data_IF_585713176944
#
_entry.id   IF_585713176944
#
_cell.length_a   1.000
_cell.length_b   1.000
_cell.length_c   1.000
_cell.angle_alpha   90.00
_cell.angle_beta   90.00
_cell.angle_gamma   90.00
#
_symmetry.space_group_name_H-M   'P 1'
#
loop_
_entity.id
_entity.type
_entity.pdbx_description
1 polymer ?
#
# COMPACT_ATOMS: atom_id res chain seq x y z
N UNK A 1 -7.11 39.07 -25.37
CA UNK A 1 -7.56 38.60 -26.36
C UNK A 1 -6.28 37.70 -27.49
N UNK A 2 -5.54 37.03 -27.11
CA UNK A 2 -4.62 36.57 -28.30
C UNK A 2 -4.66 35.04 -28.96
N UNK A 3 -5.18 35.20 -30.42
CA UNK A 3 -5.24 34.36 -31.61
C UNK A 3 -4.01 33.90 -31.79
N UNK A 4 -3.86 32.63 -32.11
CA UNK A 4 -2.21 32.38 -32.63
C UNK A 4 -1.53 31.57 -31.78
N UNK A 5 -1.93 29.88 -31.49
CA UNK A 5 -1.02 28.95 -31.25
C UNK A 5 -1.12 27.67 -32.21
N UNK A 6 -0.37 27.59 -32.99
CA UNK A 6 0.24 26.70 -34.26
C UNK A 6 0.05 25.47 -33.96
N UNK A 7 0.03 24.96 -33.01
CA UNK A 7 0.12 23.50 -32.37
C UNK A 7 -1.30 22.86 -31.33
N UNK A 8 -1.75 22.23 -32.16
CA UNK A 8 -2.68 21.67 -31.85
C UNK A 8 -2.08 20.31 -30.97
N UNK A 9 -2.06 20.18 -29.91
CA UNK A 9 -1.44 18.66 -29.06
C UNK A 9 -2.54 17.99 -29.48
N UNK A 10 -2.41 16.79 -30.38
CA UNK A 10 -3.35 15.77 -30.78
C UNK A 10 -3.14 15.27 -29.40
N UNK A 11 -4.17 15.44 -28.23
CA UNK A 11 -4.28 14.49 -27.11
C UNK A 11 -4.11 13.28 -28.04
N UNK A 12 -3.30 12.17 -28.05
CA UNK A 12 -3.56 11.20 -28.43
C UNK A 12 -4.33 10.26 -26.68
N UNK A 13 -5.58 10.11 -26.98
CA UNK A 13 -6.44 9.06 -26.00
C UNK A 13 -5.54 7.90 -25.95
N UNK A 14 -5.04 8.16 -24.70
CA UNK A 14 -4.40 6.87 -24.71
C UNK A 14 -5.32 5.85 -23.80
N UNK A 15 -5.82 4.13 -24.39
CA UNK A 15 -6.20 4.10 -24.20
C UNK A 15 -6.33 3.47 -22.48
N UNK A 16 -7.21 4.10 -21.73
CA UNK A 16 -6.64 3.88 -20.00
C UNK A 16 -7.67 2.37 -20.10
N UNK A 17 -6.87 1.51 -20.59
CA UNK A 17 -7.22 0.09 -20.29
C UNK A 17 -5.96 -0.90 -19.52
N UNK A 18 -5.38 0.17 -18.66
CA UNK A 18 -5.00 -0.82 -17.58
C UNK A 18 -6.17 -1.44 -16.68
N UNK A 19 -6.52 -2.65 -16.96
CA UNK A 19 -7.41 -3.08 -15.85
C UNK A 19 -6.70 -3.25 -14.46
N UNK A 20 -7.74 -2.17 -13.86
CA UNK A 20 -7.05 -1.89 -12.74
C UNK A 20 -7.43 -3.42 -11.39
N UNK A 21 -6.43 -4.00 -11.18
CA UNK A 21 -7.20 -5.38 -10.20
C UNK A 21 -7.52 -5.00 -9.44
N UNK A 22 -8.61 -5.04 -9.41
CA UNK A 22 -10.06 -4.86 -7.91
C UNK A 22 -9.64 -5.58 -6.87
N UNK A 23 -8.78 -5.37 -5.87
CA UNK A 23 -9.27 -5.19 -4.71
C UNK A 23 -10.34 -6.10 -3.97
N UNK A 24 -10.25 -7.03 -3.92
CA UNK A 24 -11.53 -7.99 -3.56
C UNK A 24 -11.71 -7.71 -1.82
N UNK A 25 -12.76 -7.69 -1.01
CA UNK A 25 -12.76 -7.66 -0.04
C UNK A 25 -11.80 -6.45 0.59
N UNK A 26 -11.90 -5.29 0.13
CA UNK A 26 -10.85 -4.37 1.03
C UNK A 26 -12.02 -3.74 1.85
N UNK A 27 -11.05 -3.32 3.35
CA UNK A 27 -11.18 -2.64 4.37
C UNK A 27 -11.20 -0.99 3.86
N UNK A 28 -12.17 -0.30 3.97
CA UNK A 28 -11.87 0.96 4.16
C UNK A 28 -11.47 1.62 5.06
N UNK A 29 -10.44 2.45 5.00
CA UNK A 29 -9.77 3.65 5.87
C UNK A 29 -10.53 4.22 7.07
N UNK A 30 -12.15 4.65 6.65
CA UNK A 30 -13.43 5.16 7.23
C UNK A 30 -13.89 3.74 8.18
N UNK A 31 -13.47 3.07 8.51
CA UNK A 31 -13.87 1.74 8.92
C UNK A 31 -12.89 1.99 9.99
N UNK A 32 -11.62 1.85 10.12
CA UNK A 32 -10.77 2.19 11.27
C UNK A 32 -11.34 2.82 13.14
N UNK A 33 -11.35 2.19 13.92
CA UNK A 33 -11.43 2.72 15.23
C UNK A 33 -10.65 4.09 14.95
N UNK A 34 -11.11 5.30 15.85
CA UNK A 34 -10.46 6.41 16.11
C UNK A 34 -9.04 6.51 16.66
N UNK A 35 -9.02 5.69 17.82
CA UNK A 35 -7.98 5.29 18.28
C UNK A 35 -6.69 5.28 17.83
N UNK A 36 -6.72 4.56 16.16
CA UNK A 36 -5.88 4.69 15.08
C UNK A 36 -5.38 5.47 14.72
N UNK A 37 -6.47 7.05 14.50
CA UNK A 37 -5.84 8.09 13.61
C UNK A 37 -5.16 8.89 14.64
N UNK A 38 -5.17 8.64 15.96
CA UNK A 38 -5.50 9.47 17.27
C UNK A 38 -3.57 8.98 17.94
N UNK A 39 -3.36 7.83 17.48
CA UNK A 39 -2.53 7.12 17.36
C UNK A 39 -2.04 7.16 18.96
N UNK A 40 -2.87 6.58 19.51
CA UNK A 40 -3.14 6.25 21.45
C UNK A 40 -2.53 4.79 21.42
N UNK A 41 -2.21 3.89 20.50
CA UNK A 41 -1.84 2.41 21.07
C UNK A 41 -0.91 2.07 20.07
N UNK A 42 0.17 1.42 20.72
CA UNK A 42 1.34 0.65 20.35
C UNK A 42 0.92 -0.70 19.19
N UNK A 43 1.61 -0.05 17.95
CA UNK A 43 0.88 -2.44 17.03
C UNK A 43 -0.13 -1.89 16.08
N UNK A 44 -0.13 -0.35 15.79
CA UNK A 44 -0.78 -0.22 14.24
C UNK A 44 0.31 0.99 13.31
N UNK A 45 0.14 -0.18 12.09
CA UNK A 45 1.41 -0.57 11.10
C UNK A 45 0.68 0.46 9.93
N UNK A 46 1.52 1.30 9.24
CA UNK A 46 1.57 1.57 8.05
C UNK A 46 2.29 0.97 7.05
N UNK A 47 2.23 0.83 5.52
CA UNK A 47 2.60 -0.12 5.06
C UNK A 47 2.88 0.47 3.57
N UNK A 48 3.98 0.58 2.95
CA UNK A 48 4.32 1.23 1.51
C UNK A 48 5.06 0.51 1.07
N UNK A 49 5.05 0.34 -0.74
CA UNK A 49 5.93 -0.71 -1.38
C UNK A 49 6.64 0.60 -2.19
N UNK A 50 7.56 0.50 -1.94
CA UNK A 50 8.85 1.56 -2.72
C UNK A 50 9.19 0.93 -4.12
N UNK A 51 8.57 1.29 -5.03
CA UNK A 51 9.37 1.22 -6.33
C UNK A 51 10.44 1.86 -6.71
N UNK A 52 11.11 1.32 -7.72
CA UNK A 52 12.80 1.95 -8.50
C UNK A 52 11.63 2.32 -9.66
N UNK A 53 12.59 3.67 -10.62
CA UNK A 53 12.29 3.46 -11.69
C UNK A 53 12.71 2.71 -12.12
N UNK A 54 11.71 2.08 -13.73
CA UNK A 54 12.84 1.55 -14.64
C UNK A 54 12.68 -0.29 -14.08
N UNK A 55 11.61 -0.36 -12.69
CA UNK A 55 11.29 -1.81 -12.56
C UNK A 55 12.88 -2.34 -11.94
N UNK A 56 13.85 -1.54 -11.53
CA UNK A 56 15.01 -2.11 -11.29
C UNK A 56 14.89 -2.38 -9.64
N UNK A 57 13.96 -2.50 -9.11
CA UNK A 57 13.57 -2.87 -7.85
C UNK A 57 12.80 -2.64 -7.14
N UNK A 58 12.45 -3.29 -6.08
CA UNK A 58 11.47 -2.62 -5.17
C UNK A 58 11.91 -2.70 -3.55
N UNK A 59 11.05 -2.27 -2.55
CA UNK A 59 11.68 -2.40 -1.53
C UNK A 59 10.31 -2.28 -0.63
N UNK A 60 9.98 -2.80 0.85
CA UNK A 60 8.56 -2.86 1.32
C UNK A 60 9.11 -1.75 2.50
N UNK A 61 8.17 -1.16 2.99
CA UNK A 61 8.90 0.25 4.18
C UNK A 61 7.59 -0.54 5.21
N UNK A 62 7.37 -0.32 6.44
CA UNK A 62 6.52 -0.79 7.54
C UNK A 62 6.73 0.15 8.45
N UNK A 63 6.22 1.13 9.13
CA UNK A 63 5.78 2.29 10.49
C UNK A 63 4.86 2.04 10.96
N UNK A 64 5.71 1.98 12.11
CA UNK A 64 4.76 1.80 13.46
C UNK A 64 4.23 3.51 13.58
N UNK A 65 2.88 3.96 14.22
CA UNK A 65 2.27 4.73 13.72
C UNK A 65 2.49 5.54 14.94
N UNK A 66 2.69 5.37 16.42
CA UNK A 66 3.01 5.76 17.93
C UNK A 66 4.55 6.16 18.14
N UNK A 67 5.03 5.31 17.75
CA UNK A 67 6.83 5.47 18.36
C UNK A 67 7.75 5.50 16.74
N UNK A 68 7.02 5.67 15.64
CA UNK A 68 7.94 5.76 14.00
C UNK A 68 9.18 4.45 14.29
N UNK A 69 8.64 3.65 14.79
CA UNK A 69 9.52 2.19 14.55
C UNK A 69 9.49 2.10 12.86
N UNK A 70 10.61 1.75 12.21
CA UNK A 70 10.58 1.58 11.14
C UNK A 70 11.45 -0.08 10.83
N UNK A 71 10.74 -0.61 9.86
CA UNK A 71 11.24 -1.95 8.87
C UNK A 71 11.17 -2.05 7.54
N UNK A 72 12.29 -1.65 6.84
CA UNK A 72 12.29 -1.85 5.64
C UNK A 72 13.02 -3.15 4.92
N UNK A 73 12.43 -3.98 4.21
CA UNK A 73 13.19 -4.70 3.50
C UNK A 73 13.12 -4.81 1.51
N UNK A 74 14.32 -4.78 1.01
CA UNK A 74 14.64 -5.08 -0.32
C UNK A 74 13.84 -6.33 -1.15
N UNK A 75 12.62 -6.40 -1.90
CA UNK A 75 12.43 -7.31 -2.40
C UNK A 75 12.99 -8.14 -3.58
N UNK A 76 13.62 -8.84 -3.66
CA UNK A 76 14.68 -9.54 -4.06
C UNK A 76 13.90 -10.11 -5.74
N UNK A 77 12.46 -10.18 -5.47
CA UNK A 77 11.85 -10.82 -6.68
C UNK A 77 11.15 -9.73 -7.39
N UNK A 78 11.04 -8.45 -6.59
CA UNK A 78 10.64 -7.27 -7.43
C UNK A 78 9.17 -6.83 -6.96
N UNK A 79 8.08 -6.92 -7.93
CA UNK A 79 6.83 -6.48 -7.78
C UNK A 79 5.69 -7.72 -7.80
N UNK A 80 6.65 -9.07 -7.31
CA UNK A 80 5.41 -10.06 -7.17
C UNK A 80 4.07 -10.14 -5.73
N UNK A 81 2.98 -10.10 -5.82
CA UNK A 81 2.41 -9.98 -4.75
C UNK A 81 2.69 -10.47 -3.72
N UNK A 82 2.58 -11.97 -3.71
CA UNK A 82 3.21 -13.37 -2.92
C UNK A 82 4.38 -13.05 -2.50
N UNK A 83 5.62 -12.50 -2.83
CA UNK A 83 6.74 -12.75 -2.46
C UNK A 83 6.50 -11.28 -1.08
N UNK A 84 5.91 -10.40 -2.15
CA UNK A 84 6.01 -9.55 -0.99
C UNK A 84 4.61 -9.41 0.27
N UNK A 85 3.43 -10.40 -0.18
CA UNK A 85 3.13 -10.73 1.02
C UNK A 85 3.75 -11.44 2.09
N UNK A 86 4.49 -12.66 1.58
CA UNK A 86 5.43 -13.25 2.35
C UNK A 86 6.96 -12.54 3.60
N UNK A 87 7.06 -11.62 2.64
CA UNK A 87 8.05 -10.47 3.25
C UNK A 87 7.20 -10.02 4.36
N UNK A 88 6.76 -9.05 4.48
CA UNK A 88 5.76 -8.70 5.18
C UNK A 88 5.51 -9.77 6.19
N UNK A 89 4.60 -10.80 5.86
CA UNK A 89 4.20 -11.87 7.24
C UNK A 89 5.61 -11.54 7.73
N UNK A 90 6.81 -12.25 7.11
CA UNK A 90 8.32 -12.64 7.88
C UNK A 90 8.81 -11.76 8.86
N UNK A 91 8.47 -10.23 8.20
CA UNK A 91 9.12 -9.37 9.48
C UNK A 91 8.12 -9.12 10.60
N UNK A 92 6.90 -9.37 9.93
CA UNK A 92 5.75 -9.07 11.54
C UNK A 92 5.80 -9.77 12.20
N UNK A 93 6.18 -11.50 12.03
CA UNK A 93 5.54 -12.45 12.68
C UNK A 93 6.37 -12.49 13.84
N UNK A 94 7.38 -11.94 14.19
CA UNK A 94 8.25 -12.05 15.42
C UNK A 94 7.23 -10.69 16.37
N UNK A 95 6.90 -10.15 16.02
CA UNK A 95 5.85 -8.58 16.66
C UNK A 95 4.30 -9.63 16.27
N UNK A 96 4.02 -10.38 15.83
CA UNK A 96 2.42 -10.75 16.03
C UNK A 96 1.49 -10.52 17.09
N UNK A 97 2.13 -10.44 18.17
CA UNK A 97 1.07 -10.28 19.31
C UNK A 97 0.53 -8.76 19.44
N UNK A 98 1.97 -7.79 19.70
CA UNK A 98 1.88 -6.63 19.32
C UNK A 98 1.24 -5.88 18.01
N UNK A 99 0.93 -6.64 16.75
CA UNK A 99 0.56 -6.22 15.54
C UNK A 99 -1.07 -6.19 15.68
N UNK A 100 -1.53 -4.95 15.90
CA UNK A 100 -3.52 -4.76 15.62
C UNK A 100 -4.09 -4.05 14.52
N UNK A 101 -3.22 -3.35 13.74
CA UNK A 101 -3.47 -3.05 12.32
C UNK A 101 -2.42 -2.98 11.15
N UNK A 102 -3.01 -2.83 10.05
CA UNK A 102 -2.23 -2.43 9.20
C UNK A 102 -2.69 -1.65 8.19
N UNK A 103 -2.24 -0.66 7.72
CA UNK A 103 -2.91 0.54 6.73
C UNK A 103 -1.89 0.02 5.23
N UNK A 104 -2.51 0.07 4.12
CA UNK A 104 -1.90 0.31 3.33
C UNK A 104 -2.35 1.67 2.37
N UNK A 105 -1.86 2.00 1.37
CA UNK A 105 -2.43 3.17 0.35
C UNK A 105 -3.25 2.07 -0.76
N UNK A 106 -4.19 2.52 -1.41
CA UNK A 106 -4.90 2.30 -2.60
C UNK A 106 -4.41 1.46 -3.53
N UNK A 107 -2.83 1.64 -3.71
CA UNK A 107 -2.60 0.27 -4.60
C UNK A 107 -2.66 -0.67 -4.84
N UNK A 108 -2.83 -0.82 -6.36
CA UNK A 108 -2.78 -2.61 -6.50
C UNK A 108 -1.70 -3.69 -6.15
N UNK A 109 -0.55 -3.32 -5.73
CA UNK A 109 0.37 -3.84 -5.19
C UNK A 109 0.20 -4.35 -4.02
N UNK A 110 -1.15 -4.70 -2.78
CA UNK A 110 -1.15 -5.22 -2.07
C UNK A 110 -2.60 -6.40 -2.47
N UNK A 111 -2.78 -6.62 -3.62
CA UNK A 111 -4.13 -7.60 -3.81
C UNK A 111 -3.75 -8.83 -2.96
N UNK A 112 -3.13 -9.30 -1.86
CA UNK A 112 -2.61 -10.63 -1.17
C UNK A 112 -2.51 -9.90 0.00
N UNK A 113 -3.89 -8.85 0.33
CA UNK A 113 -3.94 -8.39 2.05
C UNK A 113 -4.26 -9.30 2.87
N UNK A 114 -5.20 -10.14 2.37
CA UNK A 114 -5.66 -11.24 3.17
C UNK A 114 -5.30 -12.05 3.60
N UNK A 115 -4.24 -12.98 2.77
CA UNK A 115 -3.12 -13.31 3.25
C UNK A 115 -2.34 -12.68 4.30
N UNK A 116 -1.96 -11.72 4.36
CA UNK A 116 -1.18 -11.27 5.68
C UNK A 116 -2.32 -10.68 6.82
N UNK A 117 -3.57 -10.28 6.50
CA UNK A 117 -4.25 -10.15 8.08
C UNK A 117 -4.16 -11.44 8.42
N UNK A 118 -5.04 -13.06 7.55
CA UNK A 118 -5.14 -13.89 8.50
C UNK A 118 -3.66 -14.47 9.20
N UNK A 119 -2.89 -14.14 8.38
CA UNK A 119 -1.52 -15.50 9.24
C UNK A 119 -1.23 -14.32 10.57
N UNK A 120 -1.00 -13.08 10.32
CA UNK A 120 -0.79 -12.22 11.58
C UNK A 120 -2.08 -11.80 12.10
N UNK A 121 -2.95 -12.25 12.05
CA UNK A 121 -4.50 -12.26 12.95
C UNK A 121 -4.77 -11.04 13.33
N UNK A 122 -4.61 -10.08 12.25
CA UNK A 122 -4.84 -8.63 12.40
C UNK A 122 -5.40 -7.87 11.20
N UNK A 123 -5.96 -6.14 11.56
CA UNK A 123 -6.97 -5.86 10.34
C UNK A 123 -5.98 -5.08 9.42
N UNK A 124 -6.61 -5.26 8.14
CA UNK A 124 -5.72 -4.70 7.24
C UNK A 124 -6.76 -3.40 6.38
N UNK A 125 -6.18 -2.38 6.48
CA UNK A 125 -7.10 -1.46 5.67
C UNK A 125 -6.45 -0.41 4.52
N UNK A 126 -7.45 -0.11 3.64
CA UNK A 126 -7.10 0.70 2.38
C UNK A 126 -7.36 2.45 2.31
N UNK A 127 -6.06 2.84 2.36
CA UNK A 127 -6.64 4.44 1.81
C UNK A 127 -7.85 4.53 0.77
N UNK A 128 -8.11 6.05 0.80
CA UNK A 128 -8.98 6.09 -0.48
C UNK A 128 -8.22 5.96 -1.82
N UNK A 129 -8.89 5.32 -2.96
CA UNK A 129 -7.76 5.97 -4.31
C UNK A 129 -7.60 7.31 -4.38
N UNK A 130 -7.01 7.46 -4.51
CA UNK A 130 -6.64 9.28 -5.25
C UNK A 130 -7.70 9.54 -6.15
N UNK A 131 -9.19 10.46 -5.40
CA UNK A 131 -9.43 11.59 -6.74
C UNK A 131 -9.03 12.60 -6.85
N UNK A 132 -8.30 12.38 -8.03
CA UNK A 132 -7.60 13.70 -8.49
C UNK A 132 -8.20 13.78 -10.32
#
# INVERSE_FOLDING_TARGET
>A
MCKHLRHQFRHSKRPISRKHEIIKNKVSIEQRPDLINKKERFGDWEIDLIVEKNNKGAMVSMIERTIAMVLIRKLEKGKNAEALANTVIDMLLPYKNAVKSITSDNGSKFVQHQIIAKKLQTMFYFSHPYAS
#
